data_IF_967581114079
#
_entry.id   IF_967581114079
#
_cell.length_a   1.000
_cell.length_b   1.000
_cell.length_c   1.000
_cell.angle_alpha   90.00
_cell.angle_beta   90.00
_cell.angle_gamma   90.00
#
_symmetry.space_group_name_H-M   'P 1'
#
loop_
_entity.id
_entity.type
_entity.pdbx_description
1 polymer ?
#
# COMPACT_ATOMS: atom_id res chain seq x y z
N UNK A 1 2.69 -17.41 3.40
CA UNK A 1 1.70 -16.32 2.78
C UNK A 1 2.03 -15.53 1.62
N UNK A 2 3.15 -15.15 2.19
CA UNK A 2 3.75 -13.98 1.04
C UNK A 2 3.88 -14.74 -0.20
N UNK A 3 4.14 -16.28 -0.17
CA UNK A 3 5.00 -16.56 -1.98
C UNK A 3 3.27 -16.58 -2.79
N UNK A 4 2.14 -16.50 -2.45
CA UNK A 4 1.03 -17.13 -2.55
C UNK A 4 0.43 -15.32 -3.46
N UNK A 5 0.99 -14.39 -3.01
CA UNK A 5 0.72 -13.01 -3.83
C UNK A 5 1.26 -12.60 -4.84
N UNK A 6 0.98 -12.05 -6.18
CA UNK A 6 1.98 -11.78 -6.95
C UNK A 6 2.62 -11.07 -6.80
N UNK A 7 4.08 -10.15 -6.92
CA UNK A 7 5.21 -9.43 -6.78
C UNK A 7 4.85 -8.66 -6.83
N UNK A 8 3.74 -8.40 -7.60
CA UNK A 8 3.51 -6.27 -8.07
C UNK A 8 2.55 -6.00 -7.22
N UNK A 9 1.40 -7.11 -6.65
CA UNK A 9 0.60 -6.82 -5.76
C UNK A 9 1.02 -5.97 -4.38
N UNK A 10 2.32 -7.24 -4.27
CA UNK A 10 3.35 -7.02 -2.90
C UNK A 10 3.39 -5.48 -2.96
N UNK A 11 4.15 -5.14 -4.17
CA UNK A 11 5.10 -3.82 -4.36
C UNK A 11 3.75 -2.89 -3.99
N UNK A 12 2.28 -2.60 -4.67
CA UNK A 12 1.42 -2.16 -4.19
C UNK A 12 0.83 -1.85 -3.14
N UNK A 13 0.74 -2.83 -2.98
CA UNK A 13 0.16 -3.18 -0.87
C UNK A 13 1.21 -2.45 -0.65
N UNK A 14 2.80 -2.61 -0.38
CA UNK A 14 3.60 -1.88 0.15
C UNK A 14 4.05 -0.65 -0.03
N UNK A 15 3.51 0.35 -1.37
CA UNK A 15 3.61 1.05 -0.99
C UNK A 15 2.12 2.20 -1.12
N UNK A 16 1.14 1.24 -0.76
CA UNK A 16 -0.35 1.95 -0.46
C UNK A 16 0.06 2.15 1.12
N UNK A 17 0.72 1.49 2.01
CA UNK A 17 0.44 1.41 3.20
C UNK A 17 1.85 2.29 3.50
N UNK A 18 2.74 2.73 3.00
CA UNK A 18 3.52 3.71 3.19
C UNK A 18 2.85 5.11 2.72
N UNK A 19 2.04 5.53 1.91
CA UNK A 19 1.49 6.41 1.67
C UNK A 19 0.48 6.66 2.61
N UNK A 20 -0.42 5.88 2.82
CA UNK A 20 -1.73 6.36 4.15
C UNK A 20 -0.62 5.69 5.47
N UNK A 21 0.48 5.51 5.76
CA UNK A 21 1.54 5.44 7.28
C UNK A 21 0.92 4.69 8.03
N UNK A 22 0.48 3.37 7.50
CA UNK A 22 -0.01 2.13 8.04
C UNK A 22 1.26 1.06 8.45
N UNK A 23 1.55 1.09 9.62
CA UNK A 23 2.43 0.14 10.36
C UNK A 23 2.04 -1.10 10.68
N UNK A 24 0.36 -1.47 10.96
CA UNK A 24 0.16 -2.29 12.14
C UNK A 24 -0.17 -3.48 10.48
N UNK A 25 0.32 -3.44 9.66
CA UNK A 25 0.37 -4.73 8.30
C UNK A 25 1.89 -4.85 8.61
N UNK A 26 1.88 -6.48 9.29
CA UNK A 26 2.86 -6.83 9.56
C UNK A 26 2.77 -8.21 9.27
N UNK A 27 4.11 -9.11 9.55
CA UNK A 27 3.29 -10.59 9.51
C UNK A 27 2.81 -11.26 10.78
N UNK A 28 2.80 -10.82 11.96
CA UNK A 28 1.91 -11.42 12.82
C UNK A 28 0.46 -11.09 12.72
N UNK A 29 0.58 -9.26 11.96
CA UNK A 29 -0.89 -8.95 11.90
C UNK A 29 -0.91 -8.33 10.54
N UNK A 30 -1.00 -9.43 9.56
CA UNK A 30 -1.48 -9.38 8.41
C UNK A 30 -2.74 -8.29 7.91
N UNK A 31 -4.01 -8.50 8.15
CA UNK A 31 -4.83 -8.09 7.80
C UNK A 31 -5.08 -8.30 6.42
N UNK A 32 -4.37 -9.30 6.06
CA UNK A 32 -4.66 -9.88 4.57
C UNK A 32 -5.37 -11.43 4.37
N UNK A 33 -6.56 -10.82 3.45
CA UNK A 33 -7.41 -12.58 3.61
C UNK A 33 -7.04 -12.90 2.16
N UNK A 34 -6.81 -13.93 1.31
CA UNK A 34 -6.87 -14.68 0.37
C UNK A 34 -7.80 -15.23 0.47
N UNK A 35 -8.73 -14.91 -1.25
CA UNK A 35 -9.65 -15.38 -1.62
C UNK A 35 -9.88 -16.07 -2.54
N UNK A 36 -9.27 -17.56 -2.69
CA UNK A 36 -8.59 -18.58 -3.78
C UNK A 36 -9.50 -18.91 -4.63
N UNK A 37 -11.21 -18.14 -4.39
CA UNK A 37 -11.99 -18.92 -6.05
C UNK A 37 -12.10 -17.18 -6.82
N UNK A 38 -11.41 -16.45 -6.31
CA UNK A 38 -11.80 -15.45 -7.11
C UNK A 38 -9.98 -14.94 -7.23
N UNK A 39 -8.96 -15.60 -7.21
CA UNK A 39 -7.56 -15.10 -6.88
C UNK A 39 -7.52 -13.72 -6.53
N UNK A 40 -8.22 -13.41 -5.54
CA UNK A 40 -7.76 -12.01 -5.21
C UNK A 40 -7.43 -11.70 -3.86
N UNK A 41 -6.56 -11.10 -3.21
CA UNK A 41 -5.82 -10.06 -2.40
C UNK A 41 -7.18 -9.06 -1.44
N UNK A 42 -8.21 -9.68 -0.36
CA UNK A 42 -8.95 -8.35 -0.04
C UNK A 42 -7.97 -7.97 1.39
N UNK A 43 -7.72 -6.69 1.10
CA UNK A 43 -6.96 -6.11 2.47
C UNK A 43 -7.66 -5.39 3.40
N UNK A 44 -7.74 -5.21 4.75
CA UNK A 44 -8.80 -4.64 5.27
C UNK A 44 -7.93 -4.28 6.61
N UNK A 45 -9.11 -3.52 7.26
CA UNK A 45 -8.42 -3.38 8.69
C UNK A 45 -7.25 -1.64 9.11
N UNK A 46 -7.86 -0.62 8.32
CA UNK A 46 -7.02 0.87 8.06
C UNK A 46 -7.21 1.56 9.28
N UNK A 47 -7.88 1.16 10.23
CA UNK A 47 -8.07 1.73 11.43
C UNK A 47 -6.84 2.62 12.27
N UNK A 48 -6.25 1.69 11.84
CA UNK A 48 -4.68 2.48 12.60
C UNK A 48 -3.67 3.50 11.41
N UNK A 49 -4.24 3.34 10.38
CA UNK A 49 -3.40 4.23 8.98
C UNK A 49 -3.19 5.63 9.74
N UNK A 50 -2.53 6.72 8.90
CA UNK A 50 -2.57 7.87 9.33
C UNK A 50 -1.92 8.62 10.71
N UNK A 51 -1.15 7.25 11.46
CA UNK A 51 -0.18 7.41 12.55
C UNK A 51 0.48 8.62 12.61
N UNK A 52 0.51 9.25 13.42
CA UNK A 52 1.32 11.04 13.39
C UNK A 52 2.95 10.18 14.02
N UNK A 53 3.11 9.19 14.47
CA UNK A 53 4.52 8.79 15.08
C UNK A 53 4.87 7.61 13.97
N UNK A 54 4.27 7.51 12.63
CA UNK A 54 5.00 6.74 11.85
C UNK A 54 6.55 6.88 11.34
N UNK A 55 6.72 5.86 11.29
CA UNK A 55 8.34 6.27 11.01
C UNK A 55 9.32 5.11 9.82
N UNK A 56 9.66 5.61 9.40
CA UNK A 56 10.13 4.56 7.78
C UNK A 56 10.93 3.42 7.65
N UNK A 57 11.74 3.60 9.21
CA UNK A 57 12.74 2.56 9.93
C UNK A 57 11.67 0.94 10.37
N UNK A 58 10.65 1.83 11.15
CA UNK A 58 10.04 0.97 11.86
C UNK A 58 8.95 -0.22 10.70
N UNK A 59 8.22 1.00 9.90
CA UNK A 59 7.64 0.50 8.76
C UNK A 59 8.31 -0.76 7.78
N UNK A 60 9.68 -0.55 7.45
CA UNK A 60 10.13 -1.51 6.66
C UNK A 60 10.53 -2.32 7.11
N UNK A 61 10.99 -2.72 8.52
CA UNK A 61 11.51 -3.66 9.29
C UNK A 61 10.30 -4.44 9.16
N UNK A 62 9.48 -4.37 9.77
CA UNK A 62 7.95 -5.10 9.74
C UNK A 62 6.84 -5.20 9.31
N UNK A 63 6.97 -4.35 8.34
CA UNK A 63 5.90 -4.58 7.42
C UNK A 63 6.12 -5.74 6.24
N UNK A 64 4.59 -6.83 6.19
CA UNK A 64 4.65 -8.06 6.04
C UNK A 64 5.55 -7.98 4.30
N UNK A 65 5.36 -7.05 3.76
CA UNK A 65 6.17 -7.39 2.35
C UNK A 65 6.95 -6.48 2.36
N UNK A 66 7.71 -5.97 3.73
CA UNK A 66 9.52 -5.47 3.18
C UNK A 66 10.28 -5.82 2.51
N UNK A 67 10.48 -7.23 2.01
CA UNK A 67 10.88 -7.58 0.86
C UNK A 67 11.14 -6.79 -0.41
N UNK A 68 9.62 -6.50 -0.71
CA UNK A 68 9.33 -5.65 -2.39
C UNK A 68 10.33 -4.15 -2.05
N UNK A 69 10.89 -3.67 -0.56
CA UNK A 69 11.19 -2.65 -0.61
C UNK A 69 12.64 -2.58 -1.72
N UNK A 70 13.17 -3.91 -1.81
CA UNK A 70 14.67 -3.15 -2.85
C UNK A 70 13.86 -3.44 -4.05
N UNK A 71 13.33 -3.77 -4.79
CA UNK A 71 12.50 -3.91 -6.03
C UNK A 71 11.46 -2.40 -6.33
N UNK A 72 11.34 -1.95 -5.13
CA UNK A 72 10.85 -0.37 -5.42
C UNK A 72 11.36 0.47 -5.57
N UNK A 73 12.55 0.73 -4.11
CA UNK A 73 13.35 2.13 -4.38
C UNK A 73 14.65 1.65 -4.51
N UNK A 74 14.90 0.66 -4.80
CA UNK A 74 16.35 0.35 -5.86
C UNK A 74 16.26 0.81 -7.41
N UNK A 75 15.16 0.94 -7.82
CA UNK A 75 15.00 1.22 -9.45
C UNK A 75 13.93 2.85 -9.68
N UNK A 76 15.24 3.23 -9.90
CA UNK A 76 14.47 4.80 -10.22
C UNK A 76 13.33 4.89 -11.33
N UNK A 77 12.94 4.05 -11.92
CA UNK A 77 11.84 3.71 -13.03
C UNK A 77 10.42 3.72 -12.18
N UNK A 78 10.64 2.16 -11.42
CA UNK A 78 9.40 1.99 -10.63
C UNK A 78 8.98 3.31 -9.69
N UNK A 79 10.24 4.11 -8.86
CA UNK A 79 9.75 5.07 -8.40
C UNK A 79 9.25 5.82 -9.38
N UNK A 80 9.60 6.35 -10.20
CA UNK A 80 8.41 7.32 -11.05
C UNK A 80 7.30 6.97 -11.80
N UNK A 81 7.03 5.77 -11.70
CA UNK A 81 5.95 5.08 -12.08
C UNK A 81 4.72 4.77 -11.17
N UNK A 82 5.28 4.57 -9.84
CA UNK A 82 4.46 4.82 -8.35
C UNK A 82 4.29 6.10 -8.25
N UNK A 83 5.36 7.24 -8.60
CA UNK A 83 4.78 8.41 -8.31
C UNK A 83 3.81 9.23 -8.78
N UNK A 84 3.92 8.96 -9.87
CA UNK A 84 2.94 9.63 -11.27
C UNK A 84 1.65 8.96 -11.13
N UNK A 85 1.64 6.93 -10.95
CA UNK A 85 -0.01 6.79 -10.34
C UNK A 85 -0.49 7.52 -8.72
N UNK A 86 0.18 7.65 -8.38
CA UNK A 86 0.07 8.75 -7.12
C UNK A 86 -0.52 9.87 -7.23
N UNK A 87 0.32 10.54 -8.35
CA UNK A 87 -0.19 12.16 -8.43
C UNK A 87 -1.57 12.12 -9.46
N UNK A 88 -1.86 11.05 -10.24
CA UNK A 88 -3.21 10.82 -11.12
C UNK A 88 -4.12 10.28 -10.09
N UNK A 89 -4.18 9.77 -9.39
CA UNK A 89 -4.57 9.01 -8.28
C UNK A 89 -5.60 10.61 -7.46
N UNK A 90 -4.43 11.09 -6.93
CA UNK A 90 -4.85 12.78 -5.88
C UNK A 90 -5.56 13.35 -7.09
N UNK A 91 -5.43 13.28 -8.02
CA UNK A 91 -6.11 14.32 -9.12
C UNK A 91 -7.32 14.03 -9.27
N UNK A 92 -7.63 12.49 -9.69
CA UNK A 92 -8.76 12.09 -9.51
C UNK A 92 -9.86 11.89 -8.31
N UNK A 93 -9.27 11.94 -7.19
CA UNK A 93 -9.75 12.13 -6.12
C UNK A 93 -10.50 14.22 -6.05
N UNK A 94 -9.45 14.72 -6.06
CA UNK A 94 -9.53 16.16 -5.97
C UNK A 94 -11.47 16.30 -6.77
N UNK A 95 -10.84 15.94 -8.27
CA UNK A 95 -12.57 16.20 -9.16
C UNK A 95 -13.22 15.61 -8.26
N UNK A 96 -13.30 14.43 -8.06
CA UNK A 96 -14.17 13.48 -7.33
C UNK A 96 -15.04 14.50 -6.33
N UNK A 97 -14.01 14.94 -5.36
CA UNK A 97 -14.37 15.69 -4.17
C UNK A 97 -14.93 16.86 -4.18
N UNK A 98 -14.55 17.39 -5.36
CA UNK A 98 -15.33 19.05 -5.43
C UNK A 98 -16.78 18.73 -6.33
N UNK A 99 -17.07 17.47 -7.17
CA UNK A 99 -18.15 17.11 -7.26
C UNK A 99 -19.15 16.63 -6.37
N UNK A 100 -18.73 15.91 -5.80
CA UNK A 100 -19.58 15.17 -4.37
C UNK A 100 -20.39 16.14 -3.41
N UNK A 101 -19.15 17.44 -3.04
CA UNK A 101 -19.89 18.48 -2.70
C UNK A 101 -21.13 19.90 -2.99
N UNK A 102 -21.57 18.72 -4.85
CA UNK A 102 -22.63 19.52 -5.14
C UNK A 102 -23.79 18.23 -5.47
N UNK A 103 -23.72 17.31 -4.42
CA UNK A 103 -24.91 16.11 -4.66
C UNK A 103 -25.10 16.56 -2.95
#
# INVERSE_FOLDING_TARGET
MTALVPEQLQNDVLVFDRWIRNEDRTRGNTNLLWAPREDRLVIIDHNLAFDPDFTGESFFKYHVFNSAQGRIFGDLATIAEYKERMEVTLTDFHKWSETAQNE
#
